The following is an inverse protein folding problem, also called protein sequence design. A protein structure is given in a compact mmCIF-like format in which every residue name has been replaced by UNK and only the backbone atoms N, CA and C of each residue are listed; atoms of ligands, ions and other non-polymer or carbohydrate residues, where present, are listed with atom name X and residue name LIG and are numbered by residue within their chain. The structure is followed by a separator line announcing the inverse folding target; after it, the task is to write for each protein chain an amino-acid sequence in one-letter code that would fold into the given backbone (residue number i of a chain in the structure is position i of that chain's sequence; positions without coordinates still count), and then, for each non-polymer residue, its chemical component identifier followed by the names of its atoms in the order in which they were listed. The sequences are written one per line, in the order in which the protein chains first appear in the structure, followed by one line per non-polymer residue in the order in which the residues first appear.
data_IF_385759614071
#
_entry.id   IF_385759614071
#
_cell.length_a   1.000
_cell.length_b   1.000
_cell.length_c   1.000
_cell.angle_alpha   90.00
_cell.angle_beta   90.00
_cell.angle_gamma   90.00
#
_symmetry.space_group_name_H-M   'P 1'
#
loop_
_entity.id
_entity.type
_entity.pdbx_description
1 polymer ?
#
# COMPACT_ATOMS: atom_id res chain seq x y z
N UNK A 1 17.51 -23.05 -4.37
CA UNK A 1 16.23 -21.72 -4.84
C UNK A 1 15.54 -21.33 -3.21
N UNK A 2 16.43 -20.24 -3.12
CA UNK A 2 15.98 -19.48 -2.12
C UNK A 2 14.42 -19.20 -1.56
N UNK A 3 14.04 -19.63 -1.13
CA UNK A 3 12.62 -19.48 -0.62
C UNK A 3 12.79 -18.21 0.38
N UNK A 4 12.51 -17.21 -0.63
CA UNK A 4 12.61 -15.76 0.11
C UNK A 4 11.01 -16.12 1.19
N UNK A 5 11.86 -15.97 2.27
CA UNK A 5 10.29 -15.95 3.29
C UNK A 5 9.53 -14.75 3.27
N UNK A 6 8.72 -14.22 2.31
CA UNK A 6 7.82 -12.62 1.55
C UNK A 6 7.01 -12.67 2.57
N UNK A 7 7.28 -12.05 3.94
CA UNK A 7 6.53 -12.13 5.34
C UNK A 7 5.52 -11.07 4.45
N UNK A 8 4.36 -11.45 4.31
CA UNK A 8 2.86 -10.90 3.66
C UNK A 8 3.19 -9.25 4.40
N UNK A 9 3.41 -8.78 5.77
CA UNK A 9 2.86 -7.53 6.21
C UNK A 9 3.95 -7.13 5.33
N UNK A 10 5.80 -7.51 4.95
CA UNK A 10 6.65 -6.48 4.30
C UNK A 10 5.71 -5.91 3.17
N UNK A 11 5.21 -6.76 2.14
CA UNK A 11 4.64 -6.38 1.03
C UNK A 11 3.48 -5.79 1.19
N UNK A 12 2.36 -5.55 2.41
CA UNK A 12 1.75 -4.46 2.35
C UNK A 12 1.98 -3.42 2.86
N UNK A 13 3.07 -3.49 3.48
CA UNK A 13 3.90 -1.96 3.60
C UNK A 13 4.61 -1.30 2.44
N UNK A 14 5.54 -2.28 1.84
CA UNK A 14 6.08 -1.57 0.55
C UNK A 14 4.70 -1.28 -0.27
N UNK A 15 3.71 -1.90 -0.48
CA UNK A 15 2.43 -1.24 -1.93
C UNK A 15 1.77 -0.49 -0.87
N UNK A 16 1.72 -0.09 0.64
CA UNK A 16 1.19 1.28 0.99
C UNK A 16 2.47 2.55 0.78
N UNK A 17 4.07 2.56 0.96
CA UNK A 17 4.92 3.08 0.40
C UNK A 17 4.47 3.32 -1.21
N UNK A 18 4.33 2.73 -1.80
CA UNK A 18 4.19 2.77 -3.46
C UNK A 18 3.08 3.99 -3.91
N UNK A 19 1.74 3.57 -2.95
CA UNK A 19 0.36 4.49 -2.80
C UNK A 19 0.94 5.95 -2.00
N UNK A 20 1.42 5.78 -1.39
CA UNK A 20 1.80 7.29 -0.64
C UNK A 20 3.13 7.71 -1.78
N UNK A 21 3.91 7.40 -2.54
CA UNK A 21 4.74 7.55 -3.51
C UNK A 21 4.13 8.36 -4.58
N UNK A 22 2.94 7.46 -5.34
CA UNK A 22 2.10 7.46 -6.09
C UNK A 22 1.07 8.42 -6.03
N UNK A 23 0.75 10.00 -6.48
CA UNK A 23 -0.56 10.38 -6.57
C UNK A 23 -1.86 9.91 -6.68
N UNK A 24 -2.72 10.83 -6.70
CA UNK A 24 -4.26 9.68 -7.08
C UNK A 24 -4.18 10.54 -8.42
N UNK A 25 -3.67 11.50 -8.98
CA UNK A 25 -3.64 12.17 -10.32
C UNK A 25 -2.67 11.17 -11.55
N UNK A 26 -1.71 10.34 -10.93
CA UNK A 26 -1.15 9.85 -11.70
C UNK A 26 -1.40 8.28 -11.60
N UNK A 27 -2.67 8.00 -11.05
CA UNK A 27 -3.19 7.12 -11.18
C UNK A 27 -4.94 6.81 -11.77
N UNK A 28 -4.56 5.81 -13.22
CA UNK A 28 -5.69 5.46 -14.15
C UNK A 28 -6.88 5.07 -13.44
N UNK A 29 -6.35 3.83 -12.49
CA UNK A 29 -7.61 3.12 -11.59
C UNK A 29 -7.67 3.46 -10.09
N UNK A 30 -8.88 2.69 -9.64
CA UNK A 30 -9.21 2.64 -8.12
C UNK A 30 -7.53 1.93 -7.40
N UNK A 31 -7.71 2.52 -6.38
CA UNK A 31 -5.94 2.02 -5.40
C UNK A 31 -5.82 0.38 -5.42
N UNK A 32 -6.83 0.19 -4.74
CA UNK A 32 -6.96 -1.63 -4.47
C UNK A 32 -6.88 -2.28 -5.85
N UNK A 33 -7.21 -1.98 -6.78
CA UNK A 33 -6.83 -2.65 -8.70
C UNK A 33 -5.81 -2.20 -8.77
N UNK A 34 -5.00 -1.18 -8.73
CA UNK A 34 -3.62 -0.92 -8.80
C UNK A 34 -2.51 -2.16 -8.17
N UNK A 35 -2.99 -1.56 -6.56
CA UNK A 35 -2.16 -2.63 -5.52
C UNK A 35 -2.11 -3.90 -5.60
N UNK A 36 -3.70 -4.71 -6.31
CA UNK A 36 -3.56 -5.95 -6.52
C UNK A 36 -2.45 -6.43 -8.53
N UNK A 37 -2.97 -5.49 -9.41
CA UNK A 37 -2.27 -5.08 -10.37
C UNK A 37 -0.72 -5.33 -9.85
N UNK A 38 -0.53 -5.10 -9.13
CA UNK A 38 1.29 -4.23 -9.09
C UNK A 38 1.68 -5.82 -7.85
N UNK A 39 0.85 -5.73 -6.79
CA UNK A 39 1.32 -7.06 -5.14
C UNK A 39 0.22 -7.82 -5.74
N UNK A 40 0.46 -8.93 -6.47
CA UNK A 40 -0.85 -10.06 -6.99
C UNK A 40 -0.70 -10.84 -5.42
N UNK A 41 0.53 -10.95 -4.84
CA UNK A 41 0.26 -11.65 -3.99
C UNK A 41 -0.29 -11.14 -2.57
N UNK A 42 -0.28 -10.45 -1.89
CA UNK A 42 -1.13 -9.43 -0.81
C UNK A 42 -2.26 -9.75 -1.27
N UNK A 43 -3.19 -9.86 -2.56
CA UNK A 43 -4.51 -9.96 -2.48
C UNK A 43 -5.15 -8.85 -2.41
N UNK A 44 -7.19 -9.16 -2.27
CA UNK A 44 -7.32 -8.19 -1.52
C UNK A 44 -7.49 -7.80 -0.62
N UNK A 45 -7.26 -8.67 0.23
CA UNK A 45 -7.17 -7.98 2.00
C UNK A 45 -5.99 -7.29 1.93
N UNK A 46 -4.72 -7.75 1.85
CA UNK A 46 -3.67 -7.00 2.08
C UNK A 46 -3.52 -5.80 0.93
N UNK A 47 -4.36 -5.74 -0.58
CA UNK A 47 -4.48 -4.71 -0.95
C UNK A 47 -4.88 -3.22 -0.26
N UNK A 48 -6.59 -3.71 0.58
CA UNK A 48 -6.93 -2.83 1.62
C UNK A 48 -6.22 -2.35 2.51
N UNK A 49 -5.06 -3.29 3.08
CA UNK A 49 -4.89 -2.84 4.54
C UNK A 49 -3.74 -1.83 4.27
N UNK A 50 -3.03 -1.93 2.83
CA UNK A 50 -1.81 -0.87 2.38
C UNK A 50 -2.76 0.31 1.81
N UNK A 51 -4.06 0.23 1.35
CA UNK A 51 -4.52 1.37 1.75
C UNK A 51 -4.97 2.23 2.81
N UNK A 52 -5.09 1.46 3.99
CA UNK A 52 -5.56 1.82 5.18
C UNK A 52 -3.97 2.58 5.88
N UNK A 53 -2.87 1.93 5.23
CA UNK A 53 -1.65 2.27 6.16
C UNK A 53 -1.47 3.18 5.34
N UNK A 54 -1.91 3.31 4.23
CA UNK A 54 -1.21 5.57 3.18
C UNK A 54 -2.33 5.97 3.88
N UNK A 55 -3.51 5.69 3.84
CA UNK A 55 -4.52 6.77 4.51
C UNK A 55 -4.32 7.44 5.65
N UNK A 56 -3.85 6.35 6.75
CA UNK A 56 -3.50 7.13 8.37
C UNK A 56 -2.18 7.37 7.73
N UNK A 57 -0.87 7.59 7.16
CA UNK A 57 -0.37 8.00 7.01
C UNK A 57 -0.34 9.59 6.78
N UNK A 58 -1.05 9.77 5.49
CA UNK A 58 -1.35 10.59 5.05
C UNK A 58 -2.73 11.68 5.85
N UNK A 59 -3.20 10.84 6.59
CA UNK A 59 -4.15 11.49 7.79
C UNK A 59 -3.39 11.99 9.32
N UNK A 60 -1.96 11.27 9.78
CA UNK A 60 -1.61 11.12 10.52
C UNK A 60 -0.51 12.09 10.56
N UNK A 61 0.19 13.44 9.19
CA UNK A 61 1.08 13.88 8.71
C UNK A 61 0.10 15.53 9.35
N UNK A 62 -1.10 15.12 10.32
CA UNK A 62 -1.80 16.26 10.53
C UNK A 62 -1.52 16.77 11.71
N UNK A 63 -1.17 15.40 12.41
CA UNK A 63 -1.05 15.18 13.96
C UNK A 63 0.65 15.37 14.04
N UNK A 64 1.11 16.05 13.76
CA UNK A 64 2.69 16.73 14.12
C UNK A 64 3.16 18.25 14.93
N UNK A 65 1.43 18.67 15.29
CA UNK A 65 1.98 19.18 16.20
C UNK A 65 0.33 19.60 17.16
N UNK A 66 0.33 19.56 18.22
CA UNK A 66 -0.69 19.93 19.08
C UNK A 66 -0.67 18.72 20.55
#
# INVERSE_FOLDING_TARGET
MEQIDFDPDHEVVEAAQWLLSTPKALRPRPAVVELRARFPQIGAVGACQALAIANRVRAGGANADG
#
